data_IF_698479455535
#
_entry.id   IF_698479455535
#
_cell.length_a   1.000
_cell.length_b   1.000
_cell.length_c   1.000
_cell.angle_alpha   90.00
_cell.angle_beta   90.00
_cell.angle_gamma   90.00
#
_symmetry.space_group_name_H-M   'P 1'
#
loop_
_entity.id
_entity.type
_entity.pdbx_description
1 polymer ?
#
# COMPACT_ATOMS: atom_id res chain seq x y z
N UNK A 1 -32.38 16.41 -6.06
CA UNK A 1 -32.27 15.50 -5.11
C UNK A 1 -30.87 15.12 -4.72
N UNK A 2 -30.35 14.86 -6.01
CA UNK A 2 -28.91 14.05 -5.70
C UNK A 2 -28.00 14.98 -4.97
N UNK A 3 -28.15 15.90 -5.35
CA UNK A 3 -26.86 16.49 -3.64
C UNK A 3 -27.25 16.23 -2.26
N UNK A 4 -28.43 15.92 -2.15
CA UNK A 4 -28.76 15.71 -0.70
C UNK A 4 -28.09 14.44 -0.21
N UNK A 5 -28.55 13.30 -1.05
CA UNK A 5 -28.03 12.00 -0.75
C UNK A 5 -26.44 11.91 -1.06
N UNK A 6 -25.74 12.69 -1.74
CA UNK A 6 -24.35 12.89 -1.67
C UNK A 6 -23.43 13.70 -0.44
N UNK A 7 -24.26 14.19 0.20
CA UNK A 7 -24.05 15.13 1.29
C UNK A 7 -24.10 13.92 2.50
N UNK A 8 -25.08 13.56 2.32
CA UNK A 8 -25.55 12.24 3.68
C UNK A 8 -24.32 11.15 3.41
N UNK A 9 -24.17 10.71 2.22
CA UNK A 9 -23.42 9.26 1.87
C UNK A 9 -21.78 10.05 2.82
N UNK A 10 -21.05 11.16 2.44
CA UNK A 10 -20.09 11.96 2.47
C UNK A 10 -20.22 11.94 4.46
N UNK A 11 -21.28 12.64 4.80
CA UNK A 11 -21.27 12.53 6.48
C UNK A 11 -21.27 10.90 7.21
N UNK A 12 -22.24 9.88 6.28
CA UNK A 12 -22.49 8.83 7.29
C UNK A 12 -20.73 7.76 7.19
N UNK A 13 -20.22 8.04 6.07
CA UNK A 13 -19.14 7.88 5.77
C UNK A 13 -17.69 8.67 6.82
N UNK A 14 -18.25 9.33 7.50
CA UNK A 14 -17.45 10.54 8.11
C UNK A 14 -16.07 11.05 7.28
N UNK A 15 -16.03 11.24 5.65
CA UNK A 15 -14.94 11.29 4.74
C UNK A 15 -14.16 12.32 4.94
N UNK A 16 -14.95 13.54 5.62
CA UNK A 16 -13.65 14.50 5.82
C UNK A 16 -12.98 14.50 7.00
N UNK A 17 -13.33 13.89 8.58
CA UNK A 17 -13.01 13.78 9.45
C UNK A 17 -12.19 12.72 9.01
N UNK A 18 -11.94 11.66 8.60
CA UNK A 18 -11.12 10.68 8.50
C UNK A 18 -10.10 11.06 6.82
N UNK A 19 -10.46 12.01 6.14
CA UNK A 19 -9.14 12.40 4.97
C UNK A 19 -8.16 13.60 6.23
N UNK A 20 -8.89 14.15 7.31
CA UNK A 20 -7.88 15.32 7.85
C UNK A 20 -7.26 14.41 8.88
N UNK A 21 -7.78 13.81 9.46
CA UNK A 21 -6.79 12.34 10.42
C UNK A 21 -5.30 11.77 9.20
N UNK A 22 -5.88 11.23 7.82
CA UNK A 22 -5.08 10.36 7.49
C UNK A 22 -4.03 11.24 6.94
N UNK A 23 -4.50 12.60 6.13
CA UNK A 23 -3.61 14.03 5.94
C UNK A 23 -2.34 14.27 7.12
N UNK A 24 -2.86 14.30 7.96
CA UNK A 24 -2.13 14.91 9.45
C UNK A 24 -1.05 13.88 9.88
N UNK A 25 -1.38 12.76 9.30
CA UNK A 25 -0.46 11.66 10.10
C UNK A 25 0.94 11.47 8.85
N UNK A 26 0.28 11.39 7.35
CA UNK A 26 1.09 11.19 6.52
C UNK A 26 1.93 12.56 6.29
N UNK A 27 1.51 13.53 6.58
CA UNK A 27 2.38 14.97 6.41
C UNK A 27 1.74 15.44 4.75
N UNK A 28 1.16 15.16 4.03
CA UNK A 28 0.89 14.91 2.63
C UNK A 28 -0.10 16.25 2.40
N UNK A 29 -0.90 16.15 1.34
CA UNK A 29 -1.80 17.46 1.24
C UNK A 29 -3.24 16.75 0.80
N UNK A 30 -3.84 17.46 1.99
CA UNK A 30 -5.55 16.86 1.58
C UNK A 30 -6.06 16.75 0.97
N UNK A 31 -6.32 17.50 -0.03
CA UNK A 31 -6.52 17.10 -1.37
C UNK A 31 -6.25 15.98 -2.51
N UNK A 32 -5.04 15.59 -2.33
CA UNK A 32 -4.75 14.55 -2.80
C UNK A 32 -4.85 13.10 -1.72
N UNK A 33 -4.99 13.86 -0.66
CA UNK A 33 -5.92 12.31 0.30
C UNK A 33 -6.97 12.05 -0.30
N UNK A 34 -8.11 12.89 -0.73
CA UNK A 34 -9.38 12.93 -0.83
C UNK A 34 -9.25 12.64 -2.47
N UNK A 35 -8.41 12.83 -3.17
CA UNK A 35 -8.18 12.27 -4.79
C UNK A 35 -8.16 10.35 -4.60
N UNK A 36 -7.37 10.36 -4.12
CA UNK A 36 -6.83 8.57 -3.71
C UNK A 36 -5.43 8.59 -4.04
N UNK A 37 -5.10 7.77 -3.00
CA UNK A 37 -3.56 7.40 -3.55
C UNK A 37 -2.78 7.13 -2.49
N UNK A 38 -2.22 5.49 -2.02
CA UNK A 38 -2.39 5.02 -0.85
C UNK A 38 -0.91 5.37 -0.96
N UNK A 39 -0.03 5.00 -1.90
CA UNK A 39 1.34 5.35 -2.38
C UNK A 39 1.91 6.27 -1.91
N UNK A 40 1.60 7.32 -2.71
CA UNK A 40 1.60 8.96 -2.30
C UNK A 40 2.03 9.27 -1.07
N UNK A 41 0.30 8.70 0.01
CA UNK A 41 0.64 8.76 1.49
C UNK A 41 1.59 8.11 2.25
N UNK A 42 2.66 7.21 2.09
CA UNK A 42 3.46 6.09 2.19
C UNK A 42 4.99 6.88 1.91
N UNK A 43 4.96 7.74 0.89
CA UNK A 43 6.12 8.37 -0.05
C UNK A 43 5.97 9.58 1.07
N UNK A 44 4.44 10.35 1.52
CA UNK A 44 5.00 11.81 2.36
C UNK A 44 5.34 11.16 3.92
N UNK A 45 4.73 9.71 4.17
CA UNK A 45 5.04 9.43 5.86
C UNK A 45 7.29 9.33 5.72
N UNK A 46 7.36 8.50 5.00
CA UNK A 46 8.55 8.00 4.56
C UNK A 46 9.29 9.58 4.11
N UNK A 47 9.34 10.33 3.53
CA UNK A 47 9.69 11.43 3.56
C UNK A 47 10.27 12.29 4.50
N UNK A 48 8.84 12.46 5.68
CA UNK A 48 9.23 13.37 6.21
C UNK A 48 9.72 12.55 7.61
N UNK A 49 9.94 11.07 7.97
CA UNK A 49 10.78 10.91 8.67
C UNK A 49 12.32 10.16 8.39
N UNK A 50 12.97 10.29 7.05
CA UNK A 50 13.92 10.29 6.61
C UNK A 50 14.46 12.15 6.77
N UNK A 51 13.49 12.91 6.52
CA UNK A 51 13.83 14.11 6.76
C UNK A 51 14.56 14.38 7.86
N UNK A 52 13.53 14.03 8.67
CA UNK A 52 13.68 14.21 10.23
C UNK A 52 15.38 13.61 11.44
N UNK A 53 15.73 12.86 10.53
CA UNK A 53 17.31 11.94 10.38
C UNK A 53 18.04 12.06 9.84
N UNK A 54 18.21 13.24 9.11
CA UNK A 54 19.18 13.87 8.39
C UNK A 54 19.94 12.39 7.10
N UNK A 55 18.72 12.09 6.55
CA UNK A 55 19.39 11.19 5.51
C UNK A 55 18.58 11.77 4.19
N UNK A 56 19.65 11.40 3.11
CA UNK A 56 19.43 11.78 2.18
C UNK A 56 18.58 10.63 1.07
N UNK A 57 17.41 11.44 1.00
CA UNK A 57 16.27 10.70 0.26
C UNK A 57 16.46 10.74 -1.57
N UNK A 58 15.93 9.55 -1.91
CA UNK A 58 15.81 9.59 -3.46
C UNK A 58 14.81 11.06 -4.21
N UNK A 59 15.93 10.76 -5.08
CA UNK A 59 14.93 11.81 -5.99
C UNK A 59 13.80 11.40 -6.95
N UNK A 60 12.43 12.47 -6.71
CA UNK A 60 11.40 11.90 -7.87
C UNK A 60 11.53 11.24 -9.25
N UNK A 61 11.44 9.86 -9.31
CA UNK A 61 11.68 9.43 -10.57
C UNK A 61 10.00 9.82 -11.86
N UNK A 62 11.19 11.06 -12.26
CA UNK A 62 9.76 11.36 -13.54
C UNK A 62 9.49 10.14 -14.62
N UNK A 63 8.87 9.62 -14.28
CA UNK A 63 8.73 8.76 -15.58
C UNK A 63 8.37 9.42 -16.88
N UNK A 64 8.96 10.19 -17.57
CA UNK A 64 8.73 10.55 -18.70
C UNK A 64 8.33 9.56 -19.50
N UNK A 65 7.13 9.75 -20.09
CA UNK A 65 6.27 9.40 -21.42
C UNK A 65 7.16 9.50 -22.30
N UNK A 66 8.04 8.93 -22.82
CA UNK A 66 8.40 9.33 -24.13
C UNK A 66 7.13 8.78 -25.01
N UNK A 67 6.60 10.11 -25.99
CA UNK A 67 5.86 10.14 -26.78
C UNK A 67 6.56 8.92 -27.86
N UNK A 68 6.19 8.13 -27.95
CA UNK A 68 6.59 7.30 -29.01
C UNK A 68 5.81 7.42 -30.70
N UNK A 69 6.51 8.49 -31.33
CA UNK A 69 6.26 9.35 -32.30
C UNK A 69 6.17 7.51 -33.37
N UNK A 70 5.19 7.95 -34.45
CA UNK A 70 4.41 7.47 -35.49
C UNK A 70 5.39 7.11 -37.14
N UNK A 71 5.56 6.21 -37.42
CA UNK A 71 5.67 6.26 -39.02
C UNK A 71 5.66 4.39 -39.18
N UNK A 72 4.54 4.33 -39.43
CA UNK A 72 4.02 3.80 -41.03
C UNK A 72 4.39 1.95 -40.90
N UNK A 73 3.46 1.15 -40.97
CA UNK A 73 2.81 0.38 -41.89
C UNK A 73 3.49 -0.26 -42.72
N UNK A 74 3.40 -1.58 -43.27
CA UNK A 74 2.70 -2.47 -43.60
C UNK A 74 2.52 -3.80 -42.93
N UNK A 75 0.78 -3.98 -42.82
CA UNK A 75 0.54 -5.41 -43.91
C UNK A 75 -1.31 -5.45 -42.91
N UNK A 76 -2.01 -5.47 -43.77
CA UNK A 76 -3.99 -5.41 -43.48
C UNK A 76 -4.24 -6.89 -42.85
N UNK A 77 -4.76 -6.65 -41.87
CA UNK A 77 -5.81 -8.19 -41.41
C UNK A 77 -6.61 -7.56 -40.00
N UNK A 78 -7.82 -7.00 -40.79
CA UNK A 78 -9.10 -6.92 -39.75
C UNK A 78 -9.49 -6.67 -38.79
N UNK A 79 -10.88 -6.10 -38.55
CA UNK A 79 -11.32 -4.96 -37.92
C UNK A 79 -12.14 -5.53 -36.63
N UNK A 80 -11.71 -5.04 -35.31
CA UNK A 80 -12.17 -5.65 -34.12
C UNK A 80 -11.93 -4.23 -32.57
N UNK A 81 -12.01 -3.26 -33.02
CA UNK A 81 -12.30 -2.76 -31.36
C UNK A 81 -11.18 -3.01 -30.35
N UNK A 82 -10.34 -2.22 -30.27
CA UNK A 82 -8.85 -2.10 -29.46
C UNK A 82 -9.59 -1.85 -27.94
N UNK A 83 -9.59 -2.40 -26.75
CA UNK A 83 -9.48 -2.35 -25.45
C UNK A 83 -8.25 -2.54 -25.53
N UNK A 84 -7.63 -1.57 -25.28
CA UNK A 84 -6.29 -1.45 -24.36
C UNK A 84 -6.54 -2.64 -23.27
N UNK A 85 -6.02 -4.07 -23.44
CA UNK A 85 -5.72 -4.85 -22.64
C UNK A 85 -4.76 -4.71 -22.20
N UNK A 86 -4.65 -4.04 -20.51
CA UNK A 86 -3.61 -3.64 -19.59
C UNK A 86 -2.82 -5.18 -19.53
N UNK A 87 -1.90 -5.61 -20.05
CA UNK A 87 -1.07 -7.01 -20.12
C UNK A 87 -0.96 -7.12 -18.45
N UNK A 88 -1.31 -8.04 -17.93
CA UNK A 88 -1.28 -8.02 -16.20
C UNK A 88 0.08 -8.45 -15.96
N UNK A 89 1.04 -7.11 -15.78
CA UNK A 89 2.71 -7.76 -15.67
C UNK A 89 2.70 -8.44 -14.78
N UNK A 90 3.01 -9.72 -14.63
CA UNK A 90 3.59 -10.79 -14.32
C UNK A 90 4.40 -10.21 -12.79
N UNK A 91 3.91 -11.07 -11.62
CA UNK A 91 4.47 -10.67 -10.29
C UNK A 91 5.66 -10.95 -10.14
N UNK A 92 6.40 -9.49 -9.84
CA UNK A 92 8.01 -9.46 -9.82
C UNK A 92 8.58 -10.44 -8.46
N UNK A 93 7.63 -10.83 -7.33
CA UNK A 93 7.96 -11.70 -6.22
C UNK A 93 6.80 -12.26 -5.88
N UNK A 94 7.22 -13.32 -4.76
CA UNK A 94 6.43 -14.64 -4.40
C UNK A 94 5.38 -13.63 -3.06
N UNK A 95 4.17 -14.01 -3.24
CA UNK A 95 3.42 -13.51 -2.47
C UNK A 95 2.62 -14.34 -1.16
N UNK A 96 1.64 -13.81 -0.31
CA UNK A 96 1.43 -14.94 0.57
C UNK A 96 1.22 -16.51 0.25
N UNK A 97 1.12 -17.12 0.74
CA UNK A 97 0.71 -18.69 0.59
C UNK A 97 -0.90 -18.77 1.12
N UNK A 98 -1.64 -19.37 0.17
CA UNK A 98 -2.87 -20.01 0.22
C UNK A 98 -2.77 -21.40 0.09
N UNK A 99 -3.42 -22.17 1.53
CA UNK A 99 -3.97 -23.50 1.68
C UNK A 99 -5.18 -23.57 0.39
N UNK A 100 -4.38 -25.07 -0.12
CA UNK A 100 -6.03 -25.61 -0.96
C UNK A 100 -7.22 -25.83 -0.08
N UNK A 101 -8.74 -25.52 -0.54
CA UNK A 101 -9.18 -25.70 -0.06
C UNK A 101 -10.11 -27.08 0.33
N UNK A 102 -10.39 -27.55 1.57
CA UNK A 102 -11.25 -28.42 1.75
C UNK A 102 -12.80 -28.50 1.10
N UNK A 103 -13.11 -28.44 0.10
CA UNK A 103 -14.28 -28.23 -0.33
C UNK A 103 -15.18 -29.07 0.19
N UNK A 104 -16.74 -28.78 0.98
CA UNK A 104 -17.85 -29.22 1.49
C UNK A 104 -18.88 -28.61 2.15
N UNK A 105 -19.85 -29.06 2.62
CA UNK A 105 -20.48 -28.87 3.65
C UNK A 105 -20.02 -29.13 5.29
N UNK A 106 -20.26 -28.47 6.26
CA UNK A 106 -19.53 -28.41 7.52
C UNK A 106 -20.93 -28.26 8.92
N UNK A 107 -21.31 -29.93 9.02
CA UNK A 107 -21.99 -29.63 10.43
C UNK A 107 -21.86 -29.08 11.89
N UNK A 108 -20.13 -29.30 11.72
CA UNK A 108 -19.65 -28.72 13.31
C UNK A 108 -18.83 -27.54 13.15
N UNK A 109 -19.04 -26.99 13.93
CA UNK A 109 -18.57 -25.26 14.40
C UNK A 109 -16.86 -25.26 13.81
N UNK A 110 -16.56 -24.13 12.98
CA UNK A 110 -15.82 -23.95 12.25
C UNK A 110 -14.38 -23.04 13.05
N UNK A 111 -13.53 -23.13 13.86
CA UNK A 111 -12.80 -22.27 13.98
C UNK A 111 -12.05 -21.56 13.50
N UNK A 112 -12.27 -20.01 12.77
CA UNK A 112 -11.27 -19.43 12.25
C UNK A 112 -10.04 -17.91 13.05
N UNK A 113 -8.84 -18.60 12.65
CA UNK A 113 -7.54 -18.49 13.49
C UNK A 113 -7.32 -17.20 12.54
N UNK A 114 -7.07 -15.79 12.64
CA UNK A 114 -6.26 -14.52 12.03
C UNK A 114 -5.25 -14.28 12.50
N UNK A 115 -3.91 -13.74 12.14
CA UNK A 115 -2.96 -12.87 12.71
C UNK A 115 -3.22 -11.11 12.19
N UNK A 116 -3.64 -10.39 13.57
CA UNK A 116 -3.60 -8.98 13.49
C UNK A 116 -2.66 -8.71 12.95
N UNK A 117 -2.47 -7.82 11.92
CA UNK A 117 -1.90 -6.95 11.21
C UNK A 117 -0.59 -7.73 10.66
N UNK A 118 -0.40 -9.01 10.25
CA UNK A 118 0.72 -9.56 10.23
C UNK A 118 1.72 -9.28 9.55
N UNK A 119 1.82 -8.49 8.08
CA UNK A 119 3.26 -7.61 7.79
C UNK A 119 3.74 -6.44 8.81
N UNK A 120 3.14 -5.46 9.38
CA UNK A 120 3.75 -4.75 10.22
C UNK A 120 3.87 -5.77 11.34
N UNK A 121 3.38 -6.64 11.59
CA UNK A 121 3.68 -7.76 13.08
C UNK A 121 5.52 -8.15 12.52
N UNK A 122 5.25 -8.67 11.02
CA UNK A 122 6.67 -9.12 10.98
C UNK A 122 7.80 -7.78 10.72
N UNK A 123 7.22 -7.10 9.98
CA UNK A 123 8.39 -6.17 9.93
C UNK A 123 9.04 -5.74 11.09
N UNK A 124 8.07 -5.38 12.03
CA UNK A 124 8.47 -5.32 13.50
C UNK A 124 9.53 -6.20 14.38
N UNK A 125 9.27 -7.56 13.89
CA UNK A 125 9.85 -8.89 14.65
C UNK A 125 10.79 -8.97 14.49
N UNK A 126 11.22 -8.83 13.01
CA UNK A 126 13.03 -9.11 12.28
C UNK A 126 13.44 -7.26 11.69
N UNK A 127 13.09 -6.41 12.11
CA UNK A 127 13.07 -5.24 12.21
C UNK A 127 13.45 -4.66 10.67
N UNK A 128 12.54 -5.40 9.87
CA UNK A 128 12.82 -5.09 7.99
C UNK A 128 12.90 -3.82 7.60
N UNK A 129 13.98 -3.05 7.79
CA UNK A 129 14.34 -1.64 7.59
C UNK A 129 15.29 -1.22 6.08
N UNK A 130 15.21 -0.52 5.41
CA UNK A 130 16.07 0.39 4.15
C UNK A 130 17.10 0.27 4.83
N UNK A 131 17.50 1.00 5.85
CA UNK A 131 19.19 0.53 6.35
C UNK A 131 19.56 -0.48 7.46
N UNK A 132 18.32 -1.71 7.69
CA UNK A 132 19.13 -2.56 8.27
C UNK A 132 19.28 -3.92 7.30
N UNK A 133 18.93 -4.34 6.59
CA UNK A 133 18.68 -5.38 5.62
C UNK A 133 19.74 -4.83 4.44
N UNK A 134 21.02 -5.64 4.13
CA UNK A 134 21.99 -5.47 3.09
C UNK A 134 20.87 -5.71 1.64
N UNK A 135 20.98 -4.99 0.85
CA UNK A 135 20.19 -5.28 -0.71
C UNK A 135 21.94 -5.37 -1.72
N UNK A 136 21.76 -6.59 -2.54
CA UNK A 136 22.66 -6.76 -3.28
C UNK A 136 21.76 -6.50 -4.63
N UNK A 137 22.79 -5.88 -5.71
CA UNK A 137 21.77 -5.80 -7.04
C UNK A 137 21.20 -6.94 -7.19
N UNK A 138 20.11 -6.29 -8.46
CA UNK A 138 19.57 -7.37 -9.25
C UNK A 138 20.30 -8.11 -10.36
N UNK A 139 20.75 -9.43 -9.85
CA UNK A 139 21.44 -10.42 -9.81
C UNK A 139 22.30 -10.89 -9.34
N UNK A 140 22.31 -11.07 -7.94
CA UNK A 140 22.66 -12.02 -6.96
C UNK A 140 21.50 -12.94 -6.33
N UNK A 141 21.48 -14.14 -6.19
CA UNK A 141 20.69 -15.41 -6.24
C UNK A 141 21.16 -15.47 -4.28
N UNK A 142 21.33 -14.34 -3.57
CA UNK A 142 21.49 -14.45 -2.27
C UNK A 142 19.98 -13.84 -1.66
N UNK A 143 19.51 -14.70 -0.79
CA UNK A 143 18.48 -13.48 0.37
C UNK A 143 19.37 -13.12 0.83
N UNK A 144 18.90 -11.86 0.75
CA UNK A 144 19.09 -10.22 2.03
C UNK A 144 19.20 -10.67 3.35
N UNK A 145 20.20 -10.48 3.86
CA UNK A 145 20.73 -10.85 5.27
C UNK A 145 20.08 -9.92 6.42
N UNK A 146 19.49 -10.17 7.52
CA UNK A 146 19.08 -8.68 8.49
C UNK A 146 20.35 -8.90 9.43
N UNK A 147 21.46 -7.74 9.18
CA UNK A 147 22.63 -7.30 9.64
C UNK A 147 21.84 -7.03 11.09
N UNK A 148 22.20 -7.24 12.13
CA UNK A 148 21.93 -6.72 13.33
C UNK A 148 22.80 -5.45 13.64
N UNK A 149 22.01 -4.39 12.91
CA UNK A 149 22.12 -2.51 13.62
C UNK A 149 21.33 -2.40 14.72
N UNK A 150 21.56 -1.11 15.06
CA UNK A 150 20.41 -0.48 15.78
C UNK A 150 19.03 -0.21 15.69
N UNK A 151 17.60 -0.44 16.28
CA UNK A 151 16.58 -0.99 15.67
C UNK A 151 16.32 -0.08 14.55
N UNK A 152 15.32 0.06 13.70
CA UNK A 152 15.38 0.71 12.61
C UNK A 152 14.96 2.07 12.96
N UNK A 153 15.50 3.08 12.69
CA UNK A 153 14.88 4.49 13.51
C UNK A 153 13.19 5.15 12.82
N UNK A 154 13.10 4.69 11.60
CA UNK A 154 11.65 5.30 11.12
C UNK A 154 10.68 3.90 11.65
N UNK A 155 10.83 3.15 12.40
CA UNK A 155 9.31 2.40 12.95
C UNK A 155 8.61 2.86 13.94
N UNK A 156 8.65 3.97 14.92
CA UNK A 156 8.31 4.45 15.70
C UNK A 156 7.25 5.51 15.00
N UNK A 157 7.72 6.38 13.73
CA UNK A 157 7.07 6.82 13.04
C UNK A 157 5.84 5.91 11.86
N UNK A 158 5.92 4.46 11.76
CA UNK A 158 5.54 3.72 11.13
C UNK A 158 4.11 3.20 12.15
N UNK A 159 5.10 3.09 13.28
CA UNK A 159 3.91 2.06 14.49
C UNK A 159 3.02 3.24 14.82
N UNK A 160 3.22 4.74 15.19
CA UNK A 160 2.17 5.64 15.28
C UNK A 160 1.35 5.97 14.38
N UNK A 161 1.21 5.78 12.86
CA UNK A 161 0.64 5.64 11.85
C UNK A 161 -0.59 3.97 12.23
N UNK A 162 0.30 3.25 12.11
CA UNK A 162 -0.50 1.59 12.65
C UNK A 162 -0.99 1.79 13.76
N UNK A 163 -0.94 2.48 15.32
CA UNK A 163 -1.66 2.45 15.82
C UNK A 163 -2.84 3.48 16.07
N UNK A 164 -2.22 4.80 15.07
CA UNK A 164 -3.37 6.38 15.33
C UNK A 164 -4.62 5.38 13.87
N UNK A 165 -4.07 4.59 13.26
CA UNK A 165 -4.46 3.89 12.25
C UNK A 165 -5.95 3.09 12.87
N UNK A 166 -5.09 2.01 13.91
CA UNK A 166 -5.67 1.62 14.63
C UNK A 166 -7.09 1.91 15.68
N UNK A 167 -6.74 3.18 16.09
CA UNK A 167 -7.34 3.78 16.76
C UNK A 167 -8.68 5.02 15.97
N UNK A 168 -8.49 5.80 15.15
CA UNK A 168 -9.42 5.92 14.22
C UNK A 168 -10.37 5.51 13.46
N UNK A 169 -9.99 4.37 13.41
CA UNK A 169 -10.62 3.21 12.74
C UNK A 169 -12.16 2.09 13.83
N UNK A 170 -11.37 1.95 14.93
CA UNK A 170 -12.11 1.68 16.29
C UNK A 170 -14.05 1.81 16.56
N UNK A 171 -14.08 3.03 15.98
CA UNK A 171 -15.52 3.91 15.87
C UNK A 171 -16.26 3.00 14.85
N UNK A 172 -15.73 2.38 13.64
CA UNK A 172 -16.50 2.02 12.52
C UNK A 172 -16.72 0.51 13.02
N UNK A 173 -17.43 0.00 13.50
CA UNK A 173 -18.17 -1.57 13.41
C UNK A 173 -17.21 -2.45 12.51
N UNK A 174 -16.54 -2.98 13.89
CA UNK A 174 -15.88 -4.72 13.51
C UNK A 174 -16.06 -5.02 12.19
N UNK A 175 -15.64 -4.70 11.11
CA UNK A 175 -15.83 -5.59 9.20
C UNK A 175 -14.25 -4.87 8.41
N UNK A 176 -13.96 -3.63 8.59
CA UNK A 176 -13.13 -3.02 7.63
C UNK A 176 -12.01 -2.52 7.87
N UNK A 177 -11.19 -3.39 9.14
CA UNK A 177 -9.61 -3.52 9.19
C UNK A 177 -8.80 -3.71 8.84
N UNK A 178 -9.24 -4.41 7.08
CA UNK A 178 -8.51 -4.82 6.35
C UNK A 178 -8.29 -4.36 5.08
N UNK A 179 -8.32 -2.77 5.23
CA UNK A 179 -8.66 -1.73 3.99
C UNK A 179 -7.11 -1.18 4.16
N UNK A 180 -6.33 -1.02 4.83
CA UNK A 180 -4.92 0.26 4.76
C UNK A 180 -4.07 -0.70 5.09
N UNK A 181 -3.91 -2.18 4.33
CA UNK A 181 -2.42 -2.84 4.53
C UNK A 181 -2.69 -3.64 3.13
N UNK A 182 -3.40 -3.71 2.35
CA UNK A 182 -3.67 -4.13 1.05
C UNK A 182 -3.97 -2.79 -0.01
#
# INVERSE_FOLDING_TARGET
>A
MDAKFILQIMCELNVLPLALQITNIAGNVMSRTLMGGRAERNEYLLLHAFHERDYIVPDKQVFKKVQQDHVDDDDEGDAGQGKSRKVKKKAAYAGGLVLEPKVGFYDKFILLLDFNSLYPSIIQEFNICFTTVQRLAPGSQKTAEVTGGRAGDYWESFLSFIHCSRDAFKPLHAGSVGFLLY
#
